data_IF_996440061521
#
_entry.id   IF_996440061521
#
_cell.length_a   1.000
_cell.length_b   1.000
_cell.length_c   1.000
_cell.angle_alpha   90.00
_cell.angle_beta   90.00
_cell.angle_gamma   90.00
#
_symmetry.space_group_name_H-M   'P 1'
#
loop_
_entity.id
_entity.type
_entity.pdbx_description
1 polymer ?
#
# COMPACT_ATOMS: atom_id res chain seq x y z
N UNK A 1 -0.30 5.27 -3.57
CA UNK A 1 0.04 4.02 -3.99
C UNK A 1 1.39 4.62 -5.58
N UNK A 2 2.39 3.92 -5.41
CA UNK A 2 3.44 4.48 -6.41
C UNK A 2 2.94 4.25 -7.61
N UNK A 3 1.79 4.63 -8.33
CA UNK A 3 1.87 4.72 -9.72
C UNK A 3 2.27 5.14 -10.49
N UNK A 4 3.12 4.62 -11.30
CA UNK A 4 3.97 5.17 -12.38
C UNK A 4 5.38 4.00 -12.56
N UNK A 5 5.58 3.06 -11.36
CA UNK A 5 7.29 2.27 -12.02
C UNK A 5 6.46 0.69 -12.26
N UNK A 6 5.26 0.46 -12.68
CA UNK A 6 5.35 -0.52 -12.73
C UNK A 6 3.80 -0.87 -13.98
N UNK A 7 4.48 -0.93 -14.81
CA UNK A 7 3.04 -1.15 -16.52
C UNK A 7 2.51 -2.41 -16.68
N UNK A 8 2.76 -3.38 -15.66
CA UNK A 8 2.35 -4.46 -15.83
C UNK A 8 1.22 -5.08 -15.00
N UNK A 9 0.29 -5.22 -14.68
CA UNK A 9 -0.32 -6.04 -13.51
C UNK A 9 -0.05 -6.84 -12.66
N UNK A 10 0.71 -7.87 -13.65
CA UNK A 10 0.79 -9.24 -12.88
C UNK A 10 2.30 -8.85 -11.63
N UNK A 11 3.15 -7.96 -12.20
CA UNK A 11 4.31 -7.33 -11.50
C UNK A 11 3.30 -6.59 -10.06
N UNK A 12 2.60 -5.84 -10.62
CA UNK A 12 2.36 -4.99 -9.28
C UNK A 12 1.39 -6.09 -8.23
N UNK A 13 0.60 -7.13 -8.96
CA UNK A 13 0.18 -8.29 -8.08
C UNK A 13 1.10 -8.71 -6.95
N UNK A 14 2.20 -9.23 -7.82
CA UNK A 14 2.81 -9.83 -7.42
C UNK A 14 4.18 -9.12 -6.27
N UNK A 15 4.09 -8.13 -6.36
CA UNK A 15 4.41 -7.05 -5.25
C UNK A 15 3.95 -6.42 -4.50
N UNK A 16 2.23 -6.03 -4.27
CA UNK A 16 1.64 -5.64 -3.48
C UNK A 16 0.46 -6.46 -2.51
N UNK A 17 0.23 -7.19 -3.41
CA UNK A 17 -1.22 -8.11 -3.31
C UNK A 17 -0.66 -9.66 -2.44
N UNK A 18 0.63 -10.57 -3.10
CA UNK A 18 0.63 -11.37 -2.94
C UNK A 18 1.17 -11.80 -1.41
N UNK A 19 0.41 -12.66 -0.32
CA UNK A 19 0.93 -13.37 0.89
C UNK A 19 0.19 -12.16 1.83
N UNK A 20 -0.20 -11.25 1.43
CA UNK A 20 -0.72 -10.02 2.39
C UNK A 20 -2.75 -10.18 2.33
N UNK A 21 -3.20 -10.78 1.60
CA UNK A 21 -4.99 -11.34 2.16
C UNK A 21 -4.87 -12.33 3.36
N UNK A 22 -6.09 -11.24 4.20
CA UNK A 22 -6.38 -11.85 5.32
C UNK A 22 -5.82 -10.81 6.22
N UNK A 23 -4.39 -9.97 6.21
CA UNK A 23 -3.66 -9.33 7.47
C UNK A 23 -4.96 -7.82 7.53
N UNK A 24 -5.51 -7.40 6.18
CA UNK A 24 -6.34 -6.27 6.57
C UNK A 24 -7.27 -6.65 7.37
N UNK A 25 -7.76 -5.53 8.44
CA UNK A 25 -8.78 -4.90 8.83
C UNK A 25 -10.04 -4.44 8.77
N UNK A 26 -9.79 -3.56 7.35
CA UNK A 26 -10.50 -2.69 6.66
C UNK A 26 -11.95 -3.76 6.42
N UNK A 27 -13.01 -2.81 6.23
CA UNK A 27 -13.83 -3.45 5.73
C UNK A 27 -14.02 -3.53 4.36
N UNK A 28 -13.64 -2.79 3.50
CA UNK A 28 -12.94 -3.01 1.96
C UNK A 28 -11.81 -2.73 1.52
N UNK A 29 -10.88 -3.56 1.61
CA UNK A 29 -9.20 -3.55 1.72
C UNK A 29 -8.71 -3.30 0.29
N UNK A 30 -9.77 -3.39 -0.92
CA UNK A 30 -9.34 -3.32 -2.64
C UNK A 30 -9.54 -1.72 -2.68
N UNK A 31 -10.16 -0.90 -0.95
CA UNK A 31 -10.48 0.50 -1.70
C UNK A 31 -9.27 1.23 -0.92
N UNK A 32 -8.76 0.66 -0.05
CA UNK A 32 -7.50 1.24 0.62
C UNK A 32 -6.40 1.38 -0.28
N UNK A 33 -6.73 3.44 -0.26
CA UNK A 33 -5.74 3.86 -1.29
C UNK A 33 -4.81 5.04 -0.81
N UNK A 34 -5.11 5.96 0.25
CA UNK A 34 -4.34 6.81 0.85
C UNK A 34 -4.99 7.12 1.73
N UNK A 35 -4.14 7.50 2.99
CA UNK A 35 -4.20 7.57 4.35
C UNK A 35 -5.02 6.82 5.27
N UNK A 36 -5.16 5.60 4.89
CA UNK A 36 -5.91 4.49 5.14
C UNK A 36 -5.41 3.60 6.21
N UNK A 37 -5.62 2.11 6.48
CA UNK A 37 -4.93 0.93 7.30
C UNK A 37 -3.65 0.74 6.89
N UNK A 38 -3.43 1.02 5.79
CA UNK A 38 -2.37 0.18 4.94
C UNK A 38 -0.85 1.41 5.60
N UNK A 39 -1.49 2.63 5.04
CA UNK A 39 -0.23 3.91 5.01
C UNK A 39 0.21 3.97 6.45
N UNK A 40 -1.48 4.16 7.11
CA UNK A 40 -0.85 4.65 8.97
C UNK A 40 -0.56 3.34 9.49
N UNK A 41 -0.83 2.07 9.00
CA UNK A 41 -0.38 1.01 9.89
C UNK A 41 1.10 0.93 9.80
N UNK A 42 1.77 1.02 8.59
CA UNK A 42 3.01 1.39 8.44
C UNK A 42 3.89 2.49 8.92
N UNK A 43 3.25 3.30 9.27
CA UNK A 43 3.39 4.85 9.87
C UNK A 43 4.13 4.71 11.45
N UNK A 44 2.80 3.48 11.88
CA UNK A 44 2.19 3.65 13.12
C UNK A 44 3.78 2.60 13.80
N UNK A 45 3.97 1.73 12.48
CA UNK A 45 5.06 0.74 12.86
C UNK A 45 6.52 1.21 12.75
N UNK A 46 6.99 2.50 11.64
CA UNK A 46 8.26 2.88 11.58
C UNK A 46 8.29 4.51 12.47
N UNK A 47 7.26 5.17 12.41
CA UNK A 47 7.32 6.39 12.69
C UNK A 47 6.19 6.85 13.87
N UNK A 48 5.49 6.00 14.86
CA UNK A 48 4.88 6.19 15.49
C UNK A 48 4.76 7.61 16.26
N UNK A 49 5.64 8.26 16.49
CA UNK A 49 5.76 9.60 17.39
C UNK A 49 5.05 10.77 16.22
N UNK A 50 5.24 10.56 14.85
CA UNK A 50 4.48 11.15 13.50
C UNK A 50 2.79 10.78 13.57
N UNK A 51 2.02 10.09 14.27
CA UNK A 51 0.78 9.77 13.94
C UNK A 51 0.00 9.92 15.47
N UNK A 52 -0.83 10.90 15.11
CA UNK A 52 -1.91 11.40 15.92
C UNK A 52 -2.77 10.14 16.26
N UNK A 53 -2.53 9.39 16.70
CA UNK A 53 -2.95 8.08 17.05
C UNK A 53 -4.67 8.59 17.68
N UNK A 54 -4.73 9.14 18.58
CA UNK A 54 -5.68 9.80 18.85
C UNK A 54 -6.98 10.46 18.35
N UNK A 55 -6.32 11.16 17.19
CA UNK A 55 -7.03 11.75 15.96
C UNK A 55 -7.19 10.59 14.71
N UNK A 56 -6.50 9.31 14.51
CA UNK A 56 -6.78 8.17 13.76
C UNK A 56 -7.90 7.33 14.15
N UNK A 57 -7.85 7.04 15.31
CA UNK A 57 -9.31 6.46 15.86
C UNK A 57 -10.38 7.18 15.75
N UNK A 58 -10.65 8.28 15.42
CA UNK A 58 -11.66 9.17 15.29
C UNK A 58 -12.35 9.22 13.93
N UNK A 59 -11.23 8.88 13.14
CA UNK A 59 -11.38 9.03 11.83
C UNK A 59 -12.66 7.67 11.18
N UNK A 60 -13.55 8.10 10.61
CA UNK A 60 -14.34 7.42 9.65
C UNK A 60 -14.06 6.41 8.63
N UNK A 61 -14.30 5.58 8.25
CA UNK A 61 -13.58 4.85 6.39
C UNK A 61 -14.19 5.88 5.50
N UNK A 62 -13.22 6.20 4.70
CA UNK A 62 -13.75 6.73 3.45
C UNK A 62 -13.33 6.18 2.42
N UNK A 63 -14.12 4.67 1.86
CA UNK A 63 -14.16 4.15 1.32
C UNK A 63 -14.89 3.89 -0.20
N UNK A 64 -16.03 5.09 0.00
CA UNK A 64 -16.75 5.25 -1.40
C UNK A 64 -16.03 6.39 -2.40
N UNK A 65 -15.26 6.32 -2.78
CA UNK A 65 -14.63 7.14 -3.98
C UNK A 65 -14.87 6.52 -4.97
N UNK A 66 -14.77 7.73 -6.28
CA UNK A 66 -14.79 7.42 -7.61
C UNK A 66 -13.34 6.59 -7.95
N UNK A 67 -13.03 5.22 -7.89
CA UNK A 67 -12.51 4.83 -8.53
C UNK A 67 -11.68 4.85 -9.79
N UNK A 68 -12.68 5.19 -10.60
CA UNK A 68 -11.95 4.93 -11.79
C UNK A 68 -11.62 6.71 -12.39
N UNK A 69 -12.13 7.42 -11.68
CA UNK A 69 -11.67 8.73 -11.54
C UNK A 69 -10.29 8.99 -11.01
N UNK A 70 -10.45 8.17 -9.91
CA UNK A 70 -8.64 8.02 -9.31
C UNK A 70 -7.68 7.32 -9.94
N UNK A 71 -8.08 6.16 -11.06
CA UNK A 71 -7.07 5.54 -11.83
C UNK A 71 -6.84 6.46 -13.19
N UNK A 72 -8.01 6.91 -13.81
CA UNK A 72 -8.04 7.93 -14.80
C UNK A 72 -7.13 9.41 -14.90
N UNK A 73 -6.72 9.76 -13.36
CA UNK A 73 -6.48 11.23 -12.89
C UNK A 73 -7.51 11.99 -13.58
N UNK A 74 -8.66 11.72 -13.39
CA UNK A 74 -10.27 12.77 -14.14
C UNK A 74 -10.77 13.69 -12.98
N UNK A 75 -9.91 13.63 -11.56
CA UNK A 75 -10.92 14.43 -10.11
C UNK A 75 -9.51 14.26 -9.09
N UNK A 76 -9.64 15.55 -8.59
CA UNK A 76 -8.75 15.85 -7.97
C UNK A 76 -8.96 14.83 -6.71
N UNK A 77 -7.80 15.39 -6.40
CA UNK A 77 -7.77 14.31 -4.35
C UNK A 77 -8.90 15.09 -3.97
N UNK A 78 -8.78 16.17 -3.88
CA UNK A 78 -10.01 16.79 -2.67
C UNK A 78 -11.16 16.50 -2.81
N UNK A 79 -11.73 16.19 -4.01
CA UNK A 79 -12.89 15.70 -4.59
C UNK A 79 -13.35 14.62 -4.48
N UNK A 80 -12.39 13.55 -4.93
CA UNK A 80 -12.14 12.37 -4.41
C UNK A 80 -12.36 11.92 -3.14
N UNK A 81 -12.04 12.95 -2.32
CA UNK A 81 -12.16 12.67 -0.78
C UNK A 81 -12.83 13.22 -0.15
N UNK A 82 -13.87 13.64 -0.71
CA UNK A 82 -15.04 14.48 0.02
C UNK A 82 -14.20 15.80 0.95
N UNK A 83 -13.19 16.65 0.82
CA UNK A 83 -12.76 17.42 1.52
C UNK A 83 -11.85 16.56 2.54
N UNK A 84 -11.45 15.06 3.06
CA UNK A 84 -11.33 14.31 4.00
C UNK A 84 -9.85 14.22 4.10
N UNK A 85 -9.05 14.24 2.98
CA UNK A 85 -7.70 13.94 2.72
C UNK A 85 -7.24 12.99 2.53
N UNK A 86 -8.04 11.43 2.72
CA UNK A 86 -7.59 10.49 3.13
C UNK A 86 -8.99 9.19 2.29
N UNK A 87 -8.40 8.36 1.57
CA UNK A 87 -9.73 6.89 1.14
C UNK A 87 -8.73 5.89 1.51
N UNK A 88 -9.57 5.63 2.75
CA UNK A 88 -9.41 4.07 3.69
C UNK A 88 -9.69 4.13 5.11
N UNK A 89 -9.33 3.42 5.75
CA UNK A 89 -9.89 3.15 7.03
C UNK A 89 -8.62 3.42 8.54
N UNK A 90 -8.15 4.23 8.28
CA UNK A 90 -7.18 4.93 9.68
C UNK A 90 -7.34 4.11 11.09
N UNK A 91 -8.81 4.08 11.26
CA UNK A 91 -8.93 4.00 12.48
C UNK A 91 -8.48 2.59 13.12
N UNK A 92 -8.60 1.72 12.23
CA UNK A 92 -8.47 0.12 11.97
C UNK A 92 -6.81 -0.13 12.50
N UNK A 93 -5.50 1.03 11.69
CA UNK A 93 -4.65 0.85 11.71
C UNK A 93 -3.84 0.06 12.91
N UNK A 94 -2.68 -0.71 12.80
CA UNK A 94 -1.67 -1.74 13.90
C UNK A 94 -0.43 -1.33 13.55
N UNK A 95 -0.06 -1.50 14.27
CA UNK A 95 1.66 -1.12 13.91
C UNK A 95 2.19 -2.65 13.76
N UNK A 96 1.58 -3.86 14.11
CA UNK A 96 1.70 -5.64 13.86
C UNK A 96 1.21 -5.56 12.21
N UNK A 97 0.19 -4.60 11.70
CA UNK A 97 -0.12 -5.01 10.22
C UNK A 97 0.85 -4.17 9.81
N UNK A 98 1.62 -3.11 10.04
CA UNK A 98 2.56 -2.21 9.25
C UNK A 98 4.03 -2.74 8.96
N UNK A 99 4.48 -3.82 10.33
CA UNK A 99 5.45 -4.72 9.95
C UNK A 99 5.65 -5.68 9.39
N UNK A 100 4.15 -6.79 9.43
CA UNK A 100 3.44 -7.66 8.15
C UNK A 100 4.03 -6.94 6.69
N UNK A 101 3.13 -5.84 6.88
CA UNK A 101 3.16 -5.44 5.17
C UNK A 101 4.60 -4.92 4.88
N UNK A 102 5.34 -4.30 5.69
CA UNK A 102 6.80 -4.06 5.40
C UNK A 102 7.69 -5.48 5.27
N UNK A 103 7.43 -6.69 6.00
CA UNK A 103 8.00 -7.92 5.50
C UNK A 103 7.94 -8.25 4.68
N UNK A 104 6.46 -8.86 4.10
CA UNK A 104 6.26 -9.16 2.92
C UNK A 104 6.16 -8.48 1.87
N UNK A 105 5.94 -7.42 1.89
CA UNK A 105 6.08 -6.39 0.85
C UNK A 105 7.57 -6.12 0.04
N UNK A 106 8.62 -6.09 0.74
CA UNK A 106 10.24 -6.47 1.07
C UNK A 106 10.10 -7.22 0.49
N UNK A 107 10.27 -8.61 1.02
CA UNK A 107 10.53 -9.62 -0.23
C UNK A 107 9.73 -9.74 -1.26
N UNK A 108 8.66 -9.32 -1.55
CA UNK A 108 7.94 -9.93 -2.34
C UNK A 108 8.70 -8.61 -3.53
N UNK A 109 8.91 -7.54 -3.54
CA UNK A 109 9.87 -6.19 -3.94
C UNK A 109 10.93 -7.07 -4.52
N UNK A 110 12.21 -7.41 -3.63
CA UNK A 110 13.22 -8.02 -3.66
C UNK A 110 12.96 -9.24 -4.96
N UNK A 111 11.80 -9.73 -4.52
CA UNK A 111 11.76 -11.44 -5.83
C UNK A 111 11.46 -10.70 -6.74
N UNK A 112 10.59 -9.68 -7.23
CA UNK A 112 10.82 -9.23 -8.65
C UNK A 112 11.55 -8.51 -9.04
N UNK A 113 12.71 -7.96 -8.42
CA UNK A 113 14.09 -7.01 -8.65
C UNK A 113 14.82 -8.15 -8.92
N UNK A 114 14.91 -9.10 -8.67
CA UNK A 114 16.18 -10.09 -9.28
C UNK A 114 15.73 -10.89 -10.29
N UNK A 115 14.51 -11.09 -10.41
CA UNK A 115 13.61 -11.86 -11.23
C UNK A 115 13.75 -10.77 -12.42
N UNK A 116 13.38 -9.62 -12.44
CA UNK A 116 13.96 -8.78 -13.74
C UNK A 116 15.08 -8.38 -14.17
N UNK A 117 16.13 -8.91 -13.06
CA UNK A 117 17.58 -8.66 -13.25
C UNK A 117 18.38 -10.22 -13.96
N UNK A 118 17.24 -11.20 -14.17
CA UNK A 118 18.03 -12.37 -13.93
C UNK A 118 19.01 -12.92 -13.07
N UNK A 119 19.93 -14.12 -14.00
CA UNK A 119 21.63 -14.27 -13.33
C UNK A 119 22.25 -13.36 -14.33
N UNK A 120 23.28 -12.41 -13.50
CA UNK A 120 24.39 -11.63 -14.01
C UNK A 120 25.43 -12.39 -15.11
N UNK A 121 25.01 -11.56 -16.30
CA UNK A 121 25.44 -11.88 -17.48
C UNK A 121 27.13 -12.84 -16.67
N UNK A 122 27.81 -12.64 -16.03
CA UNK A 122 29.09 -13.01 -15.25
C UNK A 122 28.52 -13.82 -14.61
N UNK A 123 27.41 -14.40 -14.47
CA UNK A 123 27.66 -15.86 -13.14
C UNK A 123 27.93 -17.22 -14.38
N UNK A 124 28.28 -16.73 -15.16
CA UNK A 124 28.19 -18.24 -16.36
C UNK A 124 30.01 -18.01 -16.36
N UNK A 125 30.71 -17.32 -15.92
CA UNK A 125 31.94 -17.10 -15.96
C UNK A 125 32.98 -17.70 -14.85
N UNK A 126 32.86 -18.86 -14.57
CA UNK A 126 33.53 -19.63 -13.12
C UNK A 126 33.94 -21.03 -13.97
N UNK A 127 34.54 -20.70 -13.92
CA UNK A 127 35.52 -22.26 -14.90
C UNK A 127 35.53 -23.40 -14.37
#
# INVERSE_FOLDING_TARGET
VCVGFVTDRATLRAFLQEGIEGYSRSARPEREAHGGEWETSLALYRIPEQVDQEAARRLEPNLDYDVEAFHGETQDYWTLTGGRGYFGSPAVATAETGRTLLEVRSRNLAGVILRALGSPPWAGAGT
#
